data_IF_335964564791
#
_entry.id   IF_335964564791
#
_cell.length_a   1.000
_cell.length_b   1.000
_cell.length_c   1.000
_cell.angle_alpha   90.00
_cell.angle_beta   90.00
_cell.angle_gamma   90.00
#
_symmetry.space_group_name_H-M   'P 1'
#
loop_
_entity.id
_entity.type
_entity.pdbx_description
1 polymer ?
#
# COMPACT_ATOMS: atom_id res chain seq x y z
N UNK A 1 -12.04 -13.32 8.14
CA UNK A 1 -11.66 -12.60 7.29
C UNK A 1 -10.64 -12.64 6.33
N UNK A 2 -10.15 -11.78 5.83
CA UNK A 2 -8.93 -12.44 4.26
C UNK A 2 -7.80 -11.50 4.81
N UNK A 3 -6.87 -12.06 4.93
CA UNK A 3 -5.26 -11.48 5.11
C UNK A 3 -4.63 -10.62 3.84
N UNK A 4 -4.78 -9.39 3.99
CA UNK A 4 -3.72 -8.88 2.83
C UNK A 4 -2.45 -8.57 2.92
N UNK A 5 -1.76 -8.22 3.97
CA UNK A 5 -0.56 -8.52 3.91
C UNK A 5 -0.07 -9.22 5.23
N UNK A 6 1.04 -9.37 5.58
CA UNK A 6 1.35 -9.90 6.94
C UNK A 6 2.67 -9.18 7.19
N UNK A 7 3.45 -8.63 8.79
CA UNK A 7 4.14 -8.17 9.13
C UNK A 7 4.69 -9.16 9.89
N UNK A 8 5.63 -8.59 10.98
CA UNK A 8 6.07 -9.70 11.99
C UNK A 8 5.40 -9.98 13.01
N UNK A 9 4.63 -9.39 13.23
CA UNK A 9 3.42 -9.80 14.73
C UNK A 9 2.23 -9.73 14.37
N UNK A 10 1.78 -9.13 13.14
CA UNK A 10 0.44 -9.13 12.40
C UNK A 10 0.19 -9.39 11.42
N UNK A 11 -0.89 -9.39 11.20
CA UNK A 11 -1.25 -9.16 9.85
C UNK A 11 -2.43 -8.14 9.46
N UNK A 12 -2.44 -7.45 8.44
CA UNK A 12 -3.65 -6.74 7.63
C UNK A 12 -4.97 -7.52 7.08
N UNK A 13 -5.85 -7.09 7.87
CA UNK A 13 -6.93 -8.39 7.56
C UNK A 13 -7.98 -7.68 7.23
N UNK A 14 -9.01 -7.89 6.39
CA UNK A 14 -10.24 -7.40 6.20
C UNK A 14 -11.71 -8.04 6.16
N UNK A 15 -12.66 -7.56 6.51
CA UNK A 15 -13.69 -8.26 7.65
C UNK A 15 -14.19 -8.75 6.41
N UNK A 16 -14.62 -10.39 6.75
CA UNK A 16 -15.78 -11.06 6.10
C UNK A 16 -17.46 -10.72 6.77
N UNK A 17 -18.09 -10.01 6.72
CA UNK A 17 -19.48 -10.25 6.83
C UNK A 17 -20.87 -10.65 6.17
N UNK A 18 -21.51 -11.27 7.15
CA UNK A 18 -23.11 -11.17 6.31
C UNK A 18 -24.24 -10.32 6.84
N UNK A 19 -24.10 -9.61 7.81
CA UNK A 19 -24.70 -8.49 8.28
C UNK A 19 -25.75 -9.09 9.03
N UNK A 20 -25.82 -10.59 9.50
CA UNK A 20 -27.26 -11.39 9.62
C UNK A 20 -27.59 -11.85 8.76
N UNK A 21 -27.29 -12.10 7.20
CA UNK A 21 -27.75 -12.46 6.27
C UNK A 21 -28.70 -11.37 5.56
N UNK A 22 -28.32 -10.18 5.25
CA UNK A 22 -28.59 -9.33 4.68
C UNK A 22 -27.87 -8.41 3.88
N UNK A 23 -26.64 -8.94 3.57
CA UNK A 23 -25.37 -8.93 2.83
C UNK A 23 -25.22 -7.33 3.10
N UNK A 24 -25.17 -6.29 1.93
CA UNK A 24 -25.10 -4.62 1.68
C UNK A 24 -26.71 -4.48 1.67
N UNK A 25 -27.50 -5.15 2.28
CA UNK A 25 -28.70 -4.45 2.02
C UNK A 25 -29.25 -4.31 3.62
N UNK A 26 -28.09 -3.90 4.71
CA UNK A 26 -28.24 -3.60 5.45
C UNK A 26 -27.95 -2.30 5.72
N UNK A 27 -29.25 -1.45 6.43
CA UNK A 27 -29.31 -0.04 6.71
C UNK A 27 -27.33 0.69 7.02
N UNK A 28 -27.27 1.66 6.59
CA UNK A 28 -25.86 2.24 7.04
C UNK A 28 -24.43 1.34 6.52
N UNK A 29 -24.94 -0.07 5.46
CA UNK A 29 -23.70 -0.14 4.77
C UNK A 29 -23.65 0.56 3.63
N UNK A 30 -22.00 0.70 3.25
CA UNK A 30 -21.86 1.44 2.09
C UNK A 30 -21.39 0.46 0.63
N UNK A 31 -22.33 0.49 0.04
CA UNK A 31 -22.44 -0.94 -1.43
C UNK A 31 -21.19 -0.49 -2.11
N UNK A 32 -20.92 0.50 -2.58
CA UNK A 32 -19.40 0.68 -3.05
C UNK A 32 -18.52 0.06 -2.27
N UNK A 33 -18.04 -0.33 -1.14
CA UNK A 33 -16.78 -0.69 0.14
C UNK A 33 -16.85 -2.06 -0.36
N UNK A 34 -17.58 -2.51 -0.65
CA UNK A 34 -17.58 -4.23 -0.80
C UNK A 34 -17.81 -4.84 -2.17
N UNK A 35 -17.32 -6.05 -1.74
CA UNK A 35 -17.14 -7.22 -2.87
C UNK A 35 -17.88 -8.59 -2.69
N UNK A 36 -18.24 -9.61 -3.16
CA UNK A 36 -18.92 -10.40 -2.95
C UNK A 36 -17.91 -11.48 -2.75
N UNK A 37 -18.28 -12.42 -1.64
CA UNK A 37 -16.83 -13.31 -1.34
C UNK A 37 -17.69 -14.55 -1.14
N UNK A 38 -16.71 -15.56 -1.62
CA UNK A 38 -17.87 -17.21 -1.86
C UNK A 38 -16.84 -18.13 -1.42
N UNK A 39 -17.29 -19.35 -1.19
CA UNK A 39 -16.49 -20.85 -1.32
C UNK A 39 -16.84 -21.55 -2.13
N UNK A 40 -18.02 -21.73 -2.52
CA UNK A 40 -18.74 -22.53 -3.95
C UNK A 40 -18.38 -22.51 -5.20
N UNK A 41 -18.52 -23.14 -6.28
CA UNK A 41 -17.75 -22.98 -7.26
C UNK A 41 -18.12 -22.13 -7.90
N UNK A 42 -19.16 -21.66 -8.23
CA UNK A 42 -19.74 -20.58 -8.46
C UNK A 42 -20.52 -19.15 -7.78
N UNK A 43 -20.38 -18.11 -8.20
CA UNK A 43 -20.49 -16.98 -7.23
C UNK A 43 -22.30 -16.72 -7.00
N UNK A 44 -22.66 -16.33 -5.60
CA UNK A 44 -23.76 -16.51 -5.45
C UNK A 44 -24.31 -15.02 -6.15
N UNK A 45 -25.54 -15.03 -6.55
CA UNK A 45 -26.26 -14.04 -7.14
C UNK A 45 -26.75 -12.84 -6.33
N UNK A 46 -26.54 -11.53 -6.87
CA UNK A 46 -26.77 -10.60 -5.89
C UNK A 46 -28.08 -10.43 -5.69
N UNK A 47 -28.45 -9.99 -4.36
CA UNK A 47 -30.42 -10.14 -4.38
C UNK A 47 -30.63 -8.60 -4.80
N UNK A 48 -31.80 -8.43 -4.85
CA UNK A 48 -32.44 -7.01 -5.30
C UNK A 48 -32.31 -6.48 -4.51
N UNK A 49 -32.13 -6.76 -3.45
CA UNK A 49 -32.33 -5.70 -2.39
C UNK A 49 -30.61 -4.63 -1.90
N UNK A 50 -29.36 -5.61 -2.55
CA UNK A 50 -28.28 -5.20 -3.02
C UNK A 50 -27.71 -4.59 -4.22
N UNK A 51 -29.00 -4.36 -5.17
CA UNK A 51 -28.88 -3.54 -6.15
C UNK A 51 -28.49 -1.83 -5.43
N UNK A 52 -27.86 -0.77 -6.23
CA UNK A 52 -27.57 -0.06 -6.12
C UNK A 52 -29.13 1.01 -6.33
N UNK A 53 -29.49 2.20 -5.18
CA UNK A 53 -30.58 2.58 -5.49
C UNK A 53 -29.95 3.86 -6.37
N UNK A 54 -31.01 4.01 -7.64
CA UNK A 54 -30.27 4.88 -8.43
C UNK A 54 -31.06 6.12 -7.96
N UNK A 55 -32.00 6.30 -6.91
CA UNK A 55 -32.45 6.98 -6.77
C UNK A 55 -31.42 8.13 -5.94
N UNK A 56 -30.50 7.53 -5.21
CA UNK A 56 -29.93 7.66 -4.21
C UNK A 56 -28.38 8.22 -4.80
N UNK A 57 -28.14 8.28 -5.90
CA UNK A 57 -26.89 8.12 -6.81
C UNK A 57 -25.80 7.02 -5.57
N UNK A 58 -26.60 6.35 -5.48
CA UNK A 58 -25.88 5.51 -4.24
C UNK A 58 -25.10 4.22 -5.90
N UNK A 59 -23.42 3.98 -5.20
CA UNK A 59 -22.69 3.31 -5.82
C UNK A 59 -22.76 1.89 -5.65
N UNK A 60 -22.94 0.95 -6.99
CA UNK A 60 -22.96 -0.31 -7.10
C UNK A 60 -21.31 -1.12 -5.91
N UNK A 61 -21.93 -2.38 -5.34
CA UNK A 61 -20.68 -3.19 -5.26
C UNK A 61 -19.55 -3.27 -5.86
N UNK A 62 -18.48 -3.43 -5.66
CA UNK A 62 -17.60 -3.81 -6.46
C UNK A 62 -17.84 -5.22 -7.44
N UNK A 63 -17.35 -4.74 -8.62
CA UNK A 63 -17.49 -5.76 -9.96
C UNK A 63 -17.17 -7.35 -9.91
N UNK A 64 -15.90 -7.55 -8.92
CA UNK A 64 -15.56 -8.44 -9.11
C UNK A 64 -15.88 -9.47 -8.11
N UNK A 65 -16.25 -10.74 -7.98
CA UNK A 65 -16.37 -11.51 -7.14
C UNK A 65 -15.33 -12.11 -6.51
N UNK A 66 -14.64 -12.60 -5.27
CA UNK A 66 -13.39 -12.81 -4.76
C UNK A 66 -14.30 -14.25 -4.05
N UNK A 67 -13.24 -15.59 -4.82
CA UNK A 67 -13.29 -17.13 -4.18
C UNK A 67 -12.15 -16.81 -3.30
N UNK A 68 -12.70 -17.81 -2.58
CA UNK A 68 -11.86 -18.41 -1.18
C UNK A 68 -11.80 -20.04 -1.95
N UNK A 69 -10.84 -20.76 -1.67
CA UNK A 69 -10.50 -22.03 -2.06
C UNK A 69 -10.74 -22.69 -0.55
N UNK A 70 -11.90 -23.62 0.21
CA UNK A 70 -11.81 -24.01 1.35
C UNK A 70 -10.23 -24.81 1.99
N UNK A 71 -9.98 -25.28 2.76
CA UNK A 71 -9.02 -26.06 3.63
C UNK A 71 -9.98 -27.21 3.54
N UNK A 72 -9.29 -28.09 3.24
CA UNK A 72 -9.58 -29.73 3.62
C UNK A 72 -10.20 -29.58 4.57
N UNK A 73 -9.97 -29.49 5.99
CA UNK A 73 -10.21 -29.91 7.27
C UNK A 73 -11.39 -28.82 7.21
N UNK A 74 -11.79 -27.37 6.55
CA UNK A 74 -12.51 -26.28 7.73
C UNK A 74 -14.09 -27.58 7.46
N UNK A 75 -14.43 -27.97 6.71
CA UNK A 75 -15.69 -28.80 7.00
C UNK A 75 -17.26 -27.43 6.65
N UNK A 76 -16.58 -26.44 6.78
CA UNK A 76 -17.49 -25.52 6.49
C UNK A 76 -17.25 -24.37 5.14
N UNK A 77 -18.41 -23.56 4.76
CA UNK A 77 -18.17 -22.32 3.51
C UNK A 77 -18.68 -20.85 4.31
N UNK A 78 -18.75 -20.24 3.22
CA UNK A 78 -19.52 -19.02 3.66
C UNK A 78 -20.64 -19.00 3.86
N UNK A 79 -21.41 -18.13 3.98
CA UNK A 79 -23.25 -17.77 3.78
C UNK A 79 -23.36 -17.20 1.96
N UNK A 80 -24.22 -17.40 1.67
CA UNK A 80 -24.38 -16.83 0.23
C UNK A 80 -24.53 -14.94 0.22
N UNK A 81 -24.37 -14.89 1.17
CA UNK A 81 -24.77 -13.12 1.69
C UNK A 81 -23.67 -12.28 2.54
N UNK A 82 -22.68 -13.20 2.25
CA UNK A 82 -20.96 -12.89 2.90
C UNK A 82 -20.82 -12.05 2.01
N UNK A 83 -19.93 -10.79 2.17
CA UNK A 83 -19.54 -9.88 1.66
C UNK A 83 -17.98 -9.67 2.29
N UNK A 84 -17.15 -8.91 1.31
CA UNK A 84 -15.92 -8.68 2.12
C UNK A 84 -15.42 -7.07 1.95
N UNK A 85 -16.34 -6.63 3.14
CA UNK A 85 -15.84 -5.39 3.81
C UNK A 85 -14.14 -4.78 3.40
N UNK A 86 -14.14 -4.15 2.32
CA UNK A 86 -12.92 -3.76 1.51
C UNK A 86 -12.36 -2.28 2.16
N UNK A 87 -12.96 -1.57 3.26
CA UNK A 87 -13.15 -0.35 3.44
C UNK A 87 -12.49 -0.29 4.82
N UNK A 88 -12.98 -1.61 6.03
CA UNK A 88 -12.17 -1.38 6.78
C UNK A 88 -11.56 -3.02 7.06
N UNK A 89 -10.29 -2.06 7.08
CA UNK A 89 -8.74 -2.82 6.98
C UNK A 89 -8.25 -2.73 8.27
N UNK A 90 -8.26 -3.89 8.97
CA UNK A 90 -8.14 -3.90 10.43
C UNK A 90 -6.51 -4.99 10.42
N UNK A 91 -6.09 -3.75 11.73
CA UNK A 91 -4.82 -4.86 11.97
C UNK A 91 -5.11 -6.34 12.98
N UNK A 92 -4.78 -7.18 12.33
CA UNK A 92 -5.10 -8.77 13.60
C UNK A 92 -3.75 -9.22 14.03
N UNK A 93 -3.20 -9.25 15.71
CA UNK A 93 -2.58 -9.65 16.20
C UNK A 93 -2.37 -11.53 16.44
N UNK A 94 -1.13 -12.17 15.77
CA UNK A 94 -1.25 -13.45 15.41
C UNK A 94 -1.61 -14.48 16.86
N UNK A 95 -1.68 -13.60 17.86
CA UNK A 95 -2.25 -14.62 19.32
C UNK A 95 -4.07 -14.71 18.64
N UNK A 96 -4.51 -14.12 17.95
CA UNK A 96 -5.67 -14.16 18.10
C UNK A 96 -6.24 -15.21 17.20
N UNK A 97 -7.22 -16.31 17.50
CA UNK A 97 -7.56 -18.25 17.75
C UNK A 97 -8.77 -17.86 16.44
N UNK A 98 -8.09 -17.70 15.14
CA UNK A 98 -8.61 -17.86 14.11
C UNK A 98 -9.34 -19.34 12.97
N UNK A 99 -10.58 -19.99 12.83
CA UNK A 99 -10.55 -21.08 12.39
C UNK A 99 -9.95 -20.68 10.62
N UNK A 100 -9.13 -21.77 10.50
CA UNK A 100 -8.84 -21.33 9.14
C UNK A 100 -10.22 -21.77 8.48
N UNK A 101 -10.46 -21.09 7.57
CA UNK A 101 -11.50 -21.39 5.98
C UNK A 101 -11.01 -21.45 5.13
N UNK A 102 -9.68 -21.47 4.43
CA UNK A 102 -9.00 -21.43 3.33
C UNK A 102 -8.01 -20.47 2.80
N UNK A 103 -8.10 -20.43 1.67
CA UNK A 103 -7.44 -19.47 0.71
C UNK A 103 -7.92 -18.96 -0.12
N UNK A 104 -7.51 -17.74 -0.79
CA UNK A 104 -8.01 -16.70 -1.91
C UNK A 104 -7.68 -17.40 -3.37
N UNK A 105 -8.54 -17.47 -3.65
CA UNK A 105 -8.25 -18.91 -5.01
C UNK A 105 -7.42 -17.52 -6.35
N UNK A 106 -6.35 -18.31 -6.68
CA UNK A 106 -5.30 -17.71 -7.21
C UNK A 106 -5.93 -16.82 -8.59
N UNK A 107 -6.55 -17.16 -8.91
CA UNK A 107 -7.35 -16.87 -10.19
C UNK A 107 -7.86 -15.20 -9.62
N UNK A 108 -9.12 -14.73 -8.07
CA UNK A 108 -9.44 -13.84 -7.48
C UNK A 108 -8.23 -13.00 -7.12
N UNK A 109 -6.88 -13.65 -7.18
CA UNK A 109 -5.92 -12.16 -6.17
C UNK A 109 -5.76 -10.96 -7.20
N UNK A 110 -5.66 -10.87 -8.39
CA UNK A 110 -5.66 -9.67 -9.23
C UNK A 110 -6.95 -8.53 -8.71
N UNK A 111 -8.09 -9.10 -8.82
CA UNK A 111 -9.13 -8.74 -8.01
C UNK A 111 -9.67 -8.06 -7.04
N UNK A 112 -9.25 -8.90 -5.83
CA UNK A 112 -8.81 -8.36 -4.68
C UNK A 112 -8.20 -6.80 -4.46
N UNK A 113 -6.87 -7.23 -5.35
CA UNK A 113 -5.73 -5.78 -5.35
C UNK A 113 -6.02 -4.85 -5.80
N UNK A 114 -6.84 -4.79 -7.18
CA UNK A 114 -7.45 -3.77 -7.81
C UNK A 114 -8.36 -2.91 -6.66
N UNK A 115 -9.57 -4.46 -6.71
CA UNK A 115 -10.85 -3.63 -5.62
C UNK A 115 -10.09 -2.66 -4.52
N UNK A 116 -9.26 -3.06 -4.43
CA UNK A 116 -8.78 -2.78 -2.45
C UNK A 116 -8.18 -1.42 -2.58
N UNK A 117 -6.95 -1.40 -3.92
CA UNK A 117 -6.61 0.03 -4.36
C UNK A 117 -7.72 0.96 -4.41
N UNK A 118 -8.50 0.32 -5.35
CA UNK A 118 -9.54 1.34 -5.71
C UNK A 118 -10.42 2.09 -4.56
N UNK A 119 -10.99 1.30 -3.86
CA UNK A 119 -11.32 1.59 -2.65
C UNK A 119 -10.73 2.44 -1.26
N UNK A 120 -9.56 2.23 -1.72
CA UNK A 120 -8.49 3.01 -0.43
C UNK A 120 -8.60 4.33 -0.91
N UNK A 121 -8.20 4.38 -2.56
CA UNK A 121 -8.09 5.93 -2.99
C UNK A 121 -9.25 6.63 -3.23
N UNK A 122 -11.11 5.93 -3.05
CA UNK A 122 -12.48 6.43 -3.52
C UNK A 122 -11.88 7.14 -1.54
N UNK A 123 -11.68 6.20 -0.32
CA UNK A 123 -11.82 6.74 0.86
C UNK A 123 -11.15 8.08 1.19
N UNK A 124 -9.89 8.11 0.61
CA UNK A 124 -8.82 8.81 1.14
C UNK A 124 -9.42 10.29 -0.08
N UNK A 125 -10.02 9.87 -0.28
CA UNK A 125 -10.85 11.91 -1.50
C UNK A 125 -12.21 11.90 -0.47
N UNK A 126 -12.63 10.98 -0.06
CA UNK A 126 -13.98 11.47 1.21
C UNK A 126 -13.71 12.11 2.16
N UNK A 127 -12.44 11.70 3.06
CA UNK A 127 -11.87 12.01 4.33
C UNK A 127 -11.82 13.46 4.34
N UNK A 128 -11.42 14.04 3.23
CA UNK A 128 -10.78 15.63 3.38
C UNK A 128 -12.28 16.49 3.08
N UNK A 129 -13.03 15.95 3.09
CA UNK A 129 -14.90 16.81 2.62
C UNK A 129 -15.61 16.60 4.21
N UNK A 130 -15.28 15.89 5.59
CA UNK A 130 -16.23 15.50 6.25
C UNK A 130 -15.28 15.16 7.68
N UNK A 131 -15.34 16.43 8.71
CA UNK A 131 -15.06 16.36 10.26
C UNK A 131 -13.82 17.63 10.63
N UNK A 132 -14.33 18.73 10.46
CA UNK A 132 -13.74 19.65 11.21
C UNK A 132 -15.02 20.24 12.25
N UNK A 133 -15.81 19.34 13.08
CA UNK A 133 -16.31 20.29 14.48
C UNK A 133 -15.80 19.30 15.19
N UNK A 134 -14.90 19.71 15.66
CA UNK A 134 -14.50 20.06 17.04
C UNK A 134 -13.42 21.20 17.50
N UNK A 135 -14.89 21.74 18.58
CA UNK A 135 -14.40 23.34 18.96
C UNK A 135 -12.73 23.47 19.45
N UNK A 136 -12.35 24.68 18.25
CA UNK A 136 -11.67 26.05 19.14
C UNK A 136 -12.01 27.42 19.08
N UNK A 137 -12.63 27.71 19.79
CA UNK A 137 -13.01 29.00 19.59
C UNK A 137 -12.22 29.98 19.76
N UNK A 138 -11.57 30.49 18.62
CA UNK A 138 -10.67 31.50 18.60
C UNK A 138 -11.10 32.36 17.61
N UNK A 139 -11.84 33.30 17.76
CA UNK A 139 -12.54 34.76 17.67
C UNK A 139 -11.94 35.66 16.14
N UNK A 140 -13.31 35.51 15.27
CA UNK A 140 -13.38 36.51 14.07
C UNK A 140 -12.53 37.70 13.96
N UNK A 141 -12.00 37.68 12.73
CA UNK A 141 -11.53 39.20 12.26
C UNK A 141 -11.01 39.06 10.71
N UNK A 142 -12.29 39.75 10.06
CA UNK A 142 -11.95 40.13 8.41
C UNK A 142 -11.98 39.45 7.70
N UNK A 143 -13.52 39.46 7.37
CA UNK A 143 -13.50 38.98 5.89
C UNK A 143 -12.68 38.33 4.49
N UNK A 144 -12.56 37.40 3.41
CA UNK A 144 -12.48 37.25 2.42
C UNK A 144 -12.69 36.12 1.69
N UNK A 145 -13.30 35.93 0.57
CA UNK A 145 -13.95 35.12 -0.49
C UNK A 145 -13.31 33.76 0.11
N UNK A 146 -14.40 32.87 -0.50
CA UNK A 146 -13.42 31.10 -0.40
C UNK A 146 -12.80 31.11 -1.80
N UNK A 147 -11.47 31.05 -1.58
CA UNK A 147 -10.29 30.93 -2.75
C UNK A 147 -10.45 29.51 -3.15
N UNK A 148 -11.00 29.20 -4.40
CA UNK A 148 -10.67 27.88 -4.96
C UNK A 148 -9.22 27.77 -5.05
N UNK A 149 -8.31 26.52 -4.67
CA UNK A 149 -6.99 26.22 -4.75
C UNK A 149 -6.93 25.32 -6.07
N UNK A 150 -6.22 26.00 -6.79
CA UNK A 150 -5.33 24.70 -7.98
C UNK A 150 -4.48 23.55 -7.31
N UNK A 151 -4.96 22.47 -7.97
CA UNK A 151 -3.63 21.61 -7.78
C UNK A 151 -2.16 21.86 -6.89
N UNK A 152 -1.79 23.06 -8.00
CA UNK A 152 -0.43 23.46 -7.65
C UNK A 152 -0.04 24.23 -6.24
N UNK A 153 -1.40 24.50 -5.48
CA UNK A 153 -1.23 25.07 -4.25
C UNK A 153 -0.68 26.90 -4.32
N UNK A 154 -0.81 27.32 -5.37
CA UNK A 154 -0.54 28.78 -6.00
C UNK A 154 -1.62 29.23 -6.24
N UNK A 155 -2.37 30.41 -5.75
CA UNK A 155 -3.20 31.77 -5.76
C UNK A 155 -3.25 32.01 -7.46
N UNK A 156 -4.59 31.93 -8.16
CA UNK A 156 -4.98 32.38 -9.50
C UNK A 156 -4.55 33.64 -10.15
N UNK A 157 -4.53 34.24 -8.84
CA UNK A 157 -3.80 36.16 -9.07
C UNK A 157 -2.26 35.67 -9.24
N UNK A 158 -2.12 34.98 -8.69
CA UNK A 158 -0.24 34.13 -9.10
C UNK A 158 0.06 33.81 -10.31
N UNK A 159 -0.97 32.82 -11.22
CA UNK A 159 -1.00 32.57 -12.34
C UNK A 159 -1.49 33.26 -13.60
N UNK A 160 -2.28 34.51 -12.71
CA UNK A 160 -2.55 35.58 -14.15
C UNK A 160 -1.35 36.59 -13.79
N UNK A 161 -0.68 37.01 -12.74
CA UNK A 161 0.38 37.53 -12.68
C UNK A 161 2.02 36.97 -13.52
N UNK A 162 2.31 35.73 -13.48
CA UNK A 162 2.92 34.96 -14.60
C UNK A 162 2.89 35.27 -16.01
N UNK A 163 1.21 35.28 -16.20
CA UNK A 163 0.74 35.36 -17.63
C UNK A 163 0.89 37.04 -18.71
N UNK A 164 0.85 38.07 -17.61
CA UNK A 164 0.87 39.27 -17.64
C UNK A 164 2.35 39.80 -17.62
N UNK A 165 3.27 39.02 -17.19
CA UNK A 165 4.36 39.64 -16.94
C UNK A 165 5.40 38.77 -18.59
N UNK A 166 4.74 37.91 -19.20
CA UNK A 166 5.26 36.72 -20.48
C UNK A 166 4.55 37.39 -21.62
N UNK A 167 4.39 39.05 -21.65
CA UNK A 167 3.76 39.56 -23.12
C UNK A 167 4.12 40.92 -23.00
N UNK A 168 5.50 41.21 -23.43
CA UNK A 168 5.83 42.62 -23.86
C UNK A 168 6.90 42.24 -24.45
N UNK A 169 7.30 42.09 -25.57
CA UNK A 169 7.94 43.34 -26.33
C UNK A 169 8.03 42.13 -27.85
N UNK A 170 8.07 42.49 -28.55
CA UNK A 170 8.28 41.91 -30.47
C UNK A 170 9.14 43.57 -30.82
N UNK A 171 10.25 42.78 -31.38
CA UNK A 171 10.68 43.51 -32.04
C UNK A 171 12.46 43.92 -32.32
N UNK A 172 13.24 43.04 -32.96
CA UNK A 172 14.32 43.07 -33.15
C UNK A 172 15.52 42.09 -33.33
N UNK A 173 15.79 42.19 -34.89
CA UNK A 173 16.49 41.11 -35.45
C UNK A 173 17.51 40.86 -34.70
N UNK A 174 17.31 39.51 -34.07
CA UNK A 174 19.15 38.93 -34.32
C UNK A 174 19.69 37.73 -34.31
N UNK A 175 19.39 36.93 -35.60
CA UNK A 175 19.83 35.33 -35.21
C UNK A 175 20.70 35.26 -35.76
N UNK A 176 21.46 34.54 -34.49
CA UNK A 176 22.64 33.53 -34.17
C UNK A 176 22.85 33.07 -33.01
N UNK A 177 22.58 31.69 -32.05
CA UNK A 177 23.80 31.25 -30.79
C UNK A 177 23.16 31.68 -29.63
N UNK A 178 22.07 30.83 -29.31
CA UNK A 178 21.37 31.24 -28.21
C UNK A 178 21.41 29.60 -27.99
N UNK A 179 21.89 29.08 -26.78
CA UNK A 179 22.62 27.70 -26.44
C UNK A 179 21.51 26.71 -26.07
N UNK A 180 21.39 25.53 -26.55
CA UNK A 180 20.86 24.22 -26.37
C UNK A 180 20.65 23.50 -24.58
N UNK A 181 20.91 24.77 -23.51
CA UNK A 181 20.78 24.37 -22.26
C UNK A 181 19.47 24.10 -21.40
N UNK A 182 19.07 24.40 -22.20
CA UNK A 182 17.29 23.77 -21.37
C UNK A 182 16.96 22.49 -21.19
N UNK A 183 17.16 21.51 -22.36
CA UNK A 183 16.93 20.31 -22.51
C UNK A 183 18.32 19.40 -21.57
N UNK A 184 18.62 19.67 -21.47
CA UNK A 184 20.11 18.94 -20.35
C UNK A 184 19.76 19.03 -19.50
N UNK A 185 19.02 20.05 -18.47
CA UNK A 185 18.89 20.14 -17.05
C UNK A 185 17.69 18.78 -16.66
N UNK A 186 16.46 18.94 -17.73
CA UNK A 186 15.21 18.34 -17.67
C UNK A 186 15.86 16.74 -17.69
N UNK A 187 16.79 15.99 -18.13
CA UNK A 187 17.04 15.10 -18.73
C UNK A 187 17.90 14.11 -17.20
N UNK A 188 18.70 15.54 -16.52
CA UNK A 188 19.74 15.17 -15.57
C UNK A 188 18.53 14.60 -14.33
N UNK A 189 17.57 15.40 -14.39
CA UNK A 189 16.38 15.39 -12.64
C UNK A 189 15.62 14.09 -12.96
N UNK A 190 15.66 13.96 -14.64
CA UNK A 190 15.12 12.39 -14.34
C UNK A 190 15.98 11.27 -14.22
N UNK A 191 17.39 11.53 -14.88
CA UNK A 191 17.95 10.52 -14.70
C UNK A 191 18.67 10.23 -12.92
N UNK A 192 18.83 11.43 -12.27
CA UNK A 192 18.71 10.89 -10.89
C UNK A 192 17.34 10.53 -10.59
N UNK A 193 16.01 11.13 -10.57
CA UNK A 193 14.61 10.06 -10.25
C UNK A 193 15.01 8.38 -10.50
N UNK A 194 15.37 8.48 -11.48
CA UNK A 194 14.86 6.58 -11.95
C UNK A 194 16.38 6.25 -11.10
N UNK A 195 17.51 7.02 -11.05
CA UNK A 195 18.30 6.22 -10.26
C UNK A 195 18.31 5.91 -9.03
N UNK A 196 17.14 6.96 -8.17
CA UNK A 196 16.69 6.65 -6.57
C UNK A 196 15.47 5.81 -7.03
N UNK A 197 14.93 5.75 -7.29
CA UNK A 197 13.66 4.37 -7.80
C UNK A 197 14.70 3.32 -8.17
N UNK A 198 15.44 3.12 -8.90
CA UNK A 198 16.61 1.80 -8.67
C UNK A 198 17.13 1.30 -7.50
N UNK A 199 17.71 1.98 -6.49
CA UNK A 199 18.14 1.97 -5.08
C UNK A 199 17.66 1.35 -4.17
N UNK A 200 16.09 2.18 -4.10
CA UNK A 200 15.16 1.87 -3.47
C UNK A 200 14.77 0.37 -3.76
N UNK A 201 14.55 -0.11 -4.88
CA UNK A 201 13.89 -1.12 -5.30
C UNK A 201 15.13 -2.23 -5.15
N UNK A 202 16.36 -1.88 -5.33
CA UNK A 202 17.65 -3.01 -4.46
C UNK A 202 17.49 -2.78 -2.96
N UNK A 203 17.27 -1.74 -2.52
CA UNK A 203 16.93 -2.07 -1.09
C UNK A 203 16.17 -3.02 0.07
N UNK A 204 14.86 -2.88 -0.70
CA UNK A 204 13.79 -3.62 -0.87
C UNK A 204 14.24 -5.17 -1.02
N UNK A 205 14.78 -5.32 -2.03
CA UNK A 205 14.75 -6.91 -2.37
C UNK A 205 16.20 -7.29 -1.55
N UNK A 206 17.43 -6.68 -0.67
CA UNK A 206 17.79 -6.82 -0.11
C UNK A 206 17.37 -6.74 1.60
N UNK A 207 16.54 -6.17 2.41
CA UNK A 207 15.53 -6.02 3.27
C UNK A 207 14.72 -7.55 3.18
N UNK A 208 14.32 -7.88 2.01
CA UNK A 208 13.41 -9.14 2.05
C UNK A 208 14.16 -10.83 2.11
N UNK A 209 15.25 -10.44 1.55
CA UNK A 209 16.57 -11.73 1.95
C UNK A 209 16.86 -11.95 2.58
N UNK A 210 17.12 -10.31 4.27
CA UNK A 210 17.41 -10.69 5.30
C UNK A 210 16.26 -11.18 5.75
N UNK A 211 15.15 -11.39 5.80
CA UNK A 211 14.00 -11.11 6.62
C UNK A 211 13.68 -13.13 6.44
N UNK A 212 14.07 -13.16 5.10
CA UNK A 212 13.60 -14.95 4.49
C UNK A 212 15.19 -15.64 5.23
N UNK A 213 16.18 -14.96 5.12
CA UNK A 213 17.18 -15.79 5.72
C UNK A 213 17.19 -16.19 7.55
N UNK A 214 15.93 -14.76 7.59
CA UNK A 214 15.98 -15.74 9.25
C UNK A 214 14.61 -16.67 9.31
N UNK A 215 13.90 -16.77 8.68
CA UNK A 215 13.03 -17.69 8.90
C UNK A 215 13.42 -18.99 8.72
N UNK A 216 14.20 -19.03 7.44
CA UNK A 216 14.98 -20.42 7.32
C UNK A 216 15.65 -21.27 8.14
N UNK A 217 16.99 -20.34 8.96
CA UNK A 217 17.37 -20.46 9.65
C UNK A 217 16.52 -20.68 11.10
N UNK A 218 15.53 -20.42 11.47
CA UNK A 218 13.98 -20.94 12.47
C UNK A 218 14.34 -22.23 11.95
N UNK A 219 13.73 -22.89 10.62
CA UNK A 219 13.07 -24.06 10.55
C UNK A 219 14.15 -24.59 10.34
N UNK A 220 15.18 -24.52 9.97
CA UNK A 220 16.53 -25.16 10.18
C UNK A 220 16.57 -25.49 11.43
N UNK A 221 16.93 -24.95 12.01
CA UNK A 221 16.59 -24.92 14.06
C UNK A 221 15.96 -25.75 14.63
N UNK A 222 15.06 -25.68 14.25
CA UNK A 222 13.75 -26.62 14.63
C UNK A 222 14.24 -27.76 14.14
N UNK A 223 14.51 -28.49 12.99
CA UNK A 223 14.74 -29.24 11.69
C UNK A 223 15.70 -30.10 12.82
N UNK A 224 16.97 -29.46 13.27
CA UNK A 224 17.97 -30.05 13.80
C UNK A 224 17.62 -30.49 15.65
N UNK A 225 17.06 -29.51 16.04
CA UNK A 225 16.52 -30.02 17.30
C UNK A 225 15.72 -31.08 17.68
N UNK A 226 14.92 -31.44 16.51
CA UNK A 226 14.00 -32.78 16.46
C UNK A 226 15.16 -33.72 15.76
N UNK A 227 16.16 -34.15 15.15
CA UNK A 227 16.98 -34.92 14.97
C UNK A 227 18.11 -35.29 16.24
N UNK A 228 18.55 -34.37 16.51
CA UNK A 228 18.99 -34.32 17.72
C UNK A 228 18.15 -35.44 18.97
N UNK A 229 17.08 -34.70 18.73
CA UNK A 229 15.65 -35.42 19.86
C UNK A 229 15.86 -37.19 19.71
N UNK A 230 15.75 -37.08 18.01
CA UNK A 230 15.61 -38.35 17.97
C UNK A 230 16.46 -39.54 17.33
N UNK A 231 17.85 -39.03 18.71
CA UNK A 231 19.01 -39.70 18.55
C UNK A 231 20.03 -39.56 16.87
N UNK A 232 19.74 -38.59 16.39
CA UNK A 232 20.76 -38.35 15.09
C UNK A 232 21.73 -37.56 15.32
N UNK A 233 22.93 -37.92 14.74
CA UNK A 233 23.74 -36.90 15.02
C UNK A 233 24.28 -35.96 13.79
N UNK A 234 23.57 -35.24 14.11
CA UNK A 234 23.33 -33.40 13.21
C UNK A 234 24.86 -32.96 13.06
N UNK A 235 25.59 -33.00 12.32
CA UNK A 235 27.08 -32.42 11.02
C UNK A 235 26.21 -31.16 10.45
N UNK A 236 27.09 -30.15 10.46
CA UNK A 236 28.00 -29.54 11.88
C UNK A 236 27.43 -29.51 13.18
N UNK A 237 27.76 -29.20 14.50
CA UNK A 237 27.91 -28.83 15.24
C UNK A 237 26.90 -27.54 15.64
N UNK A 238 26.13 -28.13 16.54
CA UNK A 238 25.24 -26.23 16.40
C UNK A 238 25.58 -25.08 16.68
N UNK A 239 26.81 -25.02 17.40
CA UNK A 239 27.68 -24.03 17.58
C UNK A 239 28.65 -23.45 16.32
N UNK A 240 28.58 -24.57 15.50
CA UNK A 240 29.40 -24.01 13.77
C UNK A 240 28.35 -23.72 13.43
N UNK A 241 26.38 -24.37 13.12
CA UNK A 241 25.61 -24.00 12.10
C UNK A 241 25.56 -22.59 12.38
N UNK A 242 25.63 -22.02 13.99
CA UNK A 242 24.69 -20.62 14.68
C UNK A 242 26.03 -19.88 13.98
N UNK A 243 27.39 -20.50 14.43
CA UNK A 243 28.27 -19.03 13.75
C UNK A 243 28.19 -18.78 12.25
N UNK A 244 27.81 -19.82 11.77
CA UNK A 244 27.94 -19.70 10.14
C UNK A 244 26.52 -18.69 9.91
N UNK A 245 25.55 -18.95 10.54
CA UNK A 245 24.08 -18.30 9.85
C UNK A 245 24.56 -16.55 10.46
N UNK A 246 25.08 -16.82 11.59
CA UNK A 246 25.73 -15.40 12.29
C UNK A 246 26.18 -14.81 11.69
N UNK A 247 27.48 -14.91 10.67
CA UNK A 247 28.67 -14.64 10.19
C UNK A 247 27.68 -14.19 8.55
N UNK A 248 26.99 -15.33 8.10
CA UNK A 248 25.98 -14.97 7.04
C UNK A 248 25.07 -13.58 7.17
N UNK A 249 24.30 -14.05 8.30
CA UNK A 249 23.24 -12.43 8.56
C UNK A 249 24.02 -11.47 9.03
N UNK A 250 25.29 -11.40 9.22
CA UNK A 250 26.11 -9.55 9.17
C UNK A 250 26.65 -9.20 8.27
N UNK A 251 26.55 -10.29 7.36
CA UNK A 251 26.95 -9.60 5.86
C UNK A 251 26.42 -9.21 5.12
N UNK A 252 24.80 -10.05 5.04
CA UNK A 252 23.68 -9.05 4.69
C UNK A 252 23.60 -7.88 4.93
N UNK A 253 23.65 -7.89 6.54
CA UNK A 253 23.32 -6.66 6.90
C UNK A 253 24.43 -5.58 6.86
N UNK A 254 25.54 -5.75 6.53
CA UNK A 254 26.02 -4.66 5.72
C UNK A 254 26.25 -4.21 4.65
N UNK A 255 25.50 -5.39 3.48
CA UNK A 255 25.49 -4.90 2.09
C UNK A 255 23.63 -3.98 1.97
N UNK A 256 23.15 -4.21 2.99
CA UNK A 256 21.76 -3.32 3.44
C UNK A 256 22.14 -2.60 4.02
N UNK A 257 23.04 -1.99 4.64
CA UNK A 257 23.44 -0.73 5.23
C UNK A 257 24.05 0.03 3.96
N UNK A 258 25.10 -0.34 3.44
CA UNK A 258 25.83 0.36 2.47
C UNK A 258 24.76 0.93 1.28
N UNK A 259 24.05 -0.21 0.82
CA UNK A 259 22.66 0.50 -0.31
C UNK A 259 21.48 1.69 0.78
N UNK A 260 21.55 1.08 2.13
CA UNK A 260 20.65 2.14 2.34
C UNK A 260 21.73 3.29 2.40
N UNK A 261 22.81 3.72 2.84
CA UNK A 261 23.32 4.75 2.72
C UNK A 261 23.54 5.68 1.23
N UNK A 262 23.70 4.37 0.59
CA UNK A 262 24.02 5.15 -0.85
C UNK A 262 22.19 5.90 -1.54
N UNK A 263 21.15 4.67 -1.17
CA UNK A 263 19.76 5.44 -1.42
C UNK A 263 19.78 6.98 -0.36
N UNK A 264 20.05 6.87 0.90
CA UNK A 264 19.84 7.76 1.36
C UNK A 264 20.37 9.70 0.54
N UNK A 265 21.79 9.20 0.23
CA UNK A 265 22.66 10.31 -0.64
C UNK A 265 21.86 10.69 -2.09
N UNK A 266 20.86 9.81 -2.59
CA UNK A 266 20.76 10.00 -3.80
C UNK A 266 19.27 10.57 -3.38
N UNK A 267 18.32 10.01 -2.45
CA UNK A 267 17.74 11.29 -1.71
C UNK A 267 17.92 12.67 -1.51
N UNK A 268 19.47 12.61 -0.80
CA UNK A 268 19.67 14.60 -0.68
C UNK A 268 19.94 15.17 -2.09
N UNK A 269 20.50 14.29 -2.76
CA UNK A 269 20.88 14.74 -4.25
C UNK A 269 19.41 14.99 -4.82
N UNK A 270 18.38 13.97 -4.85
CA UNK A 270 17.30 14.53 -5.17
C UNK A 270 16.48 16.15 -4.99
N UNK A 271 16.43 15.99 -3.48
CA UNK A 271 15.82 16.87 -2.74
C UNK A 271 16.48 18.68 -3.25
N UNK A 272 17.96 18.37 -3.19
CA UNK A 272 18.77 19.45 -3.31
C UNK A 272 18.26 20.08 -5.06
N UNK A 273 17.85 19.29 -5.80
CA UNK A 273 17.39 19.63 -6.96
C UNK A 273 15.85 19.75 -7.31
N UNK A 274 15.22 20.02 -6.08
CA UNK A 274 14.02 20.39 -5.88
C UNK A 274 13.04 19.23 -6.35
N UNK A 275 13.00 18.11 -5.91
CA UNK A 275 12.28 17.30 -6.71
C UNK A 275 11.74 16.36 -5.03
N UNK A 276 10.17 16.07 -5.64
CA UNK A 276 9.26 15.59 -4.60
C UNK A 276 9.82 13.60 -4.73
N UNK A 277 10.50 13.32 -3.87
CA UNK A 277 10.87 11.90 -3.89
C UNK A 277 10.44 11.10 -2.74
N UNK A 278 9.32 10.46 -1.88
CA UNK A 278 8.96 9.50 -1.35
C UNK A 278 10.52 8.88 -0.57
N UNK A 279 10.19 9.42 0.85
CA UNK A 279 11.16 8.41 1.80
C UNK A 279 11.38 6.97 2.23
N UNK A 280 11.95 6.50 2.31
CA UNK A 280 11.85 4.77 2.94
C UNK A 280 12.57 5.09 4.55
N UNK A 281 11.50 4.14 5.19
CA UNK A 281 11.74 4.60 6.36
C UNK A 281 12.74 2.89 6.73
N UNK A 282 13.27 3.19 8.48
CA UNK A 282 13.91 2.01 8.67
C UNK A 282 13.20 0.52 8.47
N UNK A 283 11.77 0.73 8.74
CA UNK A 283 10.65 -0.39 8.87
C UNK A 283 10.52 -0.67 7.47
N UNK A 284 11.47 -0.41 6.15
CA UNK A 284 10.72 -0.21 5.23
C UNK A 284 9.34 -0.17 4.49
N UNK A 285 8.89 0.65 5.48
CA UNK A 285 7.56 1.80 5.30
C UNK A 285 8.12 2.74 4.16
N UNK A 286 6.63 3.48 3.14
CA UNK A 286 7.15 4.72 2.90
C UNK A 286 6.46 5.79 3.23
N UNK A 287 7.32 7.02 3.87
CA UNK A 287 6.19 7.94 3.89
C UNK A 287 6.22 9.30 3.01
N UNK A 288 4.77 9.24 2.36
CA UNK A 288 5.27 10.89 1.10
C UNK A 288 4.62 11.70 2.34
N UNK A 289 6.20 12.77 1.91
CA UNK A 289 5.21 14.10 2.75
C UNK A 289 4.05 14.82 1.17
#
# INVERSE_FOLDING_TARGET
>A
MVSVYAAEHFCGAIRITSYGGQGVSKPGVTKSDHCIVYTTEEPPERTPAEAPDMLQDEQPMQPYAIRIDPHPDAGWGLHALSRLDLADEQRVEYYFRVKNLGKVNRASMPYLETQLKTVREQKSGRSFGAHLDLGVEVAYNGGAASRVLSRTGLSMDIIQAQKETGYLHAAGDDWMSDTDESCSATTAMHDLEVSYRELVEELKRKFFQIEEMKELYHDDKIRRDRLQEQGTEVSPSDEVFDAGHKLEMSFRKAEFQRSKLAADDAYKSCIAEGLEVSIVTESGEWEGK
#
